data_IF_194932617103
#
_entry.id   IF_194932617103
#
_cell.length_a   1.000
_cell.length_b   1.000
_cell.length_c   1.000
_cell.angle_alpha   90.00
_cell.angle_beta   90.00
_cell.angle_gamma   90.00
#
_symmetry.space_group_name_H-M   'P 1'
#
loop_
_entity.id
_entity.type
_entity.pdbx_description
1 polymer ?
#
# COMPACT_ATOMS: atom_id res chain seq x y z
N UNK A 1 11.27 10.33 8.76
CA UNK A 1 10.42 9.07 8.94
C UNK A 1 11.16 8.79 7.37
N UNK A 2 12.10 7.78 6.65
CA UNK A 2 12.67 7.03 5.85
C UNK A 2 11.02 6.47 5.11
N UNK A 3 10.87 6.84 3.19
CA UNK A 3 10.03 6.13 2.69
C UNK A 3 10.54 5.52 2.11
N UNK A 4 10.21 4.04 1.95
CA UNK A 4 10.25 3.00 1.04
C UNK A 4 9.60 2.71 -0.23
N UNK A 5 9.95 1.98 -0.76
CA UNK A 5 9.22 1.72 -2.07
C UNK A 5 9.57 0.18 -2.93
N UNK A 6 8.21 -0.07 -3.09
CA UNK A 6 8.54 -1.43 -4.43
C UNK A 6 7.83 -1.34 -5.35
N UNK A 7 8.30 -2.01 -6.41
CA UNK A 7 7.32 -2.61 -7.42
C UNK A 7 6.00 -3.75 -7.24
N UNK A 8 5.34 -3.66 -7.64
CA UNK A 8 4.46 -4.70 -7.55
C UNK A 8 3.41 -4.56 -9.01
N UNK A 9 3.76 -5.37 -9.82
CA UNK A 9 3.19 -5.47 -10.97
C UNK A 9 2.86 -4.12 -12.07
N UNK A 10 4.14 -3.56 -11.99
CA UNK A 10 4.18 -2.12 -12.55
C UNK A 10 3.38 -1.27 -11.67
N UNK A 11 2.94 -1.19 -10.39
CA UNK A 11 2.52 -0.09 -9.50
C UNK A 11 3.85 -0.29 -8.65
N UNK A 12 3.93 1.29 -8.68
CA UNK A 12 4.78 1.57 -7.21
C UNK A 12 3.97 1.74 -5.79
N UNK A 13 4.13 0.88 -5.10
CA UNK A 13 4.13 1.17 -3.58
C UNK A 13 4.88 1.97 -2.75
N UNK A 14 4.94 3.06 -2.26
CA UNK A 14 5.40 3.43 -1.63
C UNK A 14 4.98 3.70 -0.33
N UNK A 15 5.64 3.29 0.76
CA UNK A 15 5.19 3.09 1.98
C UNK A 15 6.00 3.44 3.37
N UNK A 16 5.53 4.00 4.48
CA UNK A 16 6.34 4.58 5.42
C UNK A 16 5.69 4.11 6.64
N UNK A 17 6.13 3.72 7.89
CA UNK A 17 5.76 3.33 9.24
C UNK A 17 6.14 4.50 10.26
N UNK A 18 5.39 4.92 10.92
CA UNK A 18 5.31 6.16 11.77
C UNK A 18 5.04 5.67 13.30
N UNK A 19 5.87 5.90 14.27
CA UNK A 19 5.64 5.07 15.98
C UNK A 19 4.67 6.29 16.39
N UNK A 20 3.79 6.05 17.03
CA UNK A 20 2.80 6.95 18.43
C UNK A 20 2.52 5.89 18.60
N UNK A 21 2.57 6.71 20.49
CA UNK A 21 2.12 5.56 21.70
C UNK A 21 2.70 4.55 21.95
N UNK A 22 3.94 4.34 21.36
CA UNK A 22 4.79 3.41 21.63
C UNK A 22 4.05 1.95 20.84
N UNK A 23 3.35 2.38 19.16
CA UNK A 23 2.63 1.53 18.53
C UNK A 23 3.56 2.10 17.30
N UNK A 24 3.40 1.04 16.24
CA UNK A 24 4.00 1.68 14.81
C UNK A 24 2.81 1.29 13.78
N UNK A 25 2.53 1.92 13.23
CA UNK A 25 1.44 2.43 12.08
C UNK A 25 1.81 2.57 10.94
N UNK A 26 1.60 1.92 9.69
CA UNK A 26 2.56 1.86 8.22
C UNK A 26 1.28 2.34 7.58
N UNK A 27 1.66 2.98 6.56
CA UNK A 27 0.99 3.78 5.56
C UNK A 27 1.52 3.30 4.01
N UNK A 28 0.71 3.15 3.44
CA UNK A 28 0.98 3.00 1.24
C UNK A 28 0.24 4.14 0.75
N UNK A 29 0.81 4.63 0.03
CA UNK A 29 0.19 5.22 -1.66
C UNK A 29 0.73 3.98 -2.56
N UNK A 30 -0.19 4.27 -3.74
CA UNK A 30 -0.16 2.88 -4.78
C UNK A 30 0.23 4.23 -6.26
N UNK A 31 1.12 4.08 -6.88
CA UNK A 31 1.00 4.27 -8.06
C UNK A 31 1.42 3.38 -9.25
N UNK A 32 0.10 3.53 -10.21
CA UNK A 32 -0.06 2.33 -11.26
C UNK A 32 -0.20 3.38 -12.22
N UNK A 33 0.78 3.10 -13.42
CA UNK A 33 1.06 4.03 -14.60
C UNK A 33 -0.26 3.38 -15.67
N UNK A 34 -0.76 1.87 -15.08
CA UNK A 34 -1.80 1.41 -16.28
C UNK A 34 -2.99 1.25 -15.59
N UNK A 35 -3.31 1.57 -14.71
CA UNK A 35 -3.95 1.80 -13.98
C UNK A 35 -4.71 2.86 -13.79
N UNK A 36 -5.39 3.47 -14.67
CA UNK A 36 -5.83 4.69 -14.72
C UNK A 36 -6.53 5.54 -13.94
N UNK A 37 -5.92 5.46 -12.60
CA UNK A 37 -6.91 6.11 -11.52
C UNK A 37 -6.85 7.93 -11.34
N UNK A 38 -7.84 8.06 -11.53
CA UNK A 38 -7.85 9.57 -11.17
C UNK A 38 -7.78 10.03 -10.03
N UNK A 39 -7.38 9.36 -8.73
CA UNK A 39 -6.85 9.45 -7.37
C UNK A 39 -6.03 8.46 -6.99
N UNK A 40 -4.53 8.87 -6.40
CA UNK A 40 -3.99 7.93 -5.85
C UNK A 40 -4.41 7.26 -4.91
N UNK A 41 -4.44 6.19 -4.86
CA UNK A 41 -5.07 5.34 -3.38
C UNK A 41 -4.10 5.33 -2.50
N UNK A 42 -4.43 5.44 -1.02
CA UNK A 42 -3.65 6.04 -0.09
C UNK A 42 -4.34 5.24 0.99
N UNK A 43 -3.23 3.81 1.60
CA UNK A 43 -4.28 2.58 2.82
C UNK A 43 -3.20 3.29 3.72
N UNK A 44 -4.14 3.29 5.23
CA UNK A 44 -3.91 3.72 6.05
C UNK A 44 -3.60 1.82 7.12
N UNK A 45 -2.72 1.98 7.37
CA UNK A 45 -2.45 0.41 8.28
C UNK A 45 -3.35 0.50 9.48
N UNK A 46 -3.12 -0.47 10.60
CA UNK A 46 -3.23 -0.75 12.25
C UNK A 46 -2.34 -0.36 12.64
N UNK A 47 -2.39 -0.33 13.93
CA UNK A 47 -1.78 0.14 15.59
C UNK A 47 -0.52 -1.91 15.38
N UNK A 48 0.53 -1.71 15.46
CA UNK A 48 1.51 -3.07 15.74
C UNK A 48 2.40 -2.12 16.72
N UNK A 49 2.90 -3.73 17.75
CA UNK A 49 3.90 -3.68 18.50
C UNK A 49 5.37 -3.87 18.02
N UNK A 50 5.26 -4.33 16.31
CA UNK A 50 6.61 -4.65 16.06
C UNK A 50 6.36 -4.12 14.82
N UNK A 51 7.62 -3.36 13.81
CA UNK A 51 7.57 -2.61 12.66
C UNK A 51 6.94 -3.38 11.42
N UNK A 52 7.63 -4.60 11.81
CA UNK A 52 7.94 -5.41 10.42
C UNK A 52 6.56 -5.96 10.54
N UNK A 53 5.78 -6.35 11.13
CA UNK A 53 4.13 -6.58 11.35
C UNK A 53 3.99 -5.13 10.31
N UNK A 54 3.99 -4.22 11.11
CA UNK A 54 3.41 -2.83 10.30
C UNK A 54 3.32 -3.07 9.00
N UNK A 55 5.04 -3.33 8.47
CA UNK A 55 5.26 -3.06 6.65
C UNK A 55 4.29 -4.38 6.29
N UNK A 56 4.70 -5.25 6.93
CA UNK A 56 4.64 -6.33 6.53
C UNK A 56 2.59 -6.73 5.93
N UNK A 57 2.10 -5.93 7.16
CA UNK A 57 0.53 -5.92 6.62
C UNK A 57 -0.06 -4.89 5.66
N UNK A 58 0.74 -3.40 5.73
CA UNK A 58 0.49 -2.35 4.61
C UNK A 58 0.79 -2.76 2.79
N UNK A 59 1.84 -3.61 3.20
CA UNK A 59 2.87 -4.45 1.74
C UNK A 59 1.37 -5.31 1.16
N UNK A 60 0.70 -5.79 2.09
CA UNK A 60 -0.10 -7.12 1.90
C UNK A 60 -1.37 -6.05 1.48
N UNK A 61 -1.82 -5.34 1.96
CA UNK A 61 -2.74 -4.63 1.81
C UNK A 61 -3.01 -3.80 0.38
N UNK A 62 -1.92 -3.65 0.30
CA UNK A 62 -1.46 -2.75 -1.26
C UNK A 62 -1.71 -3.52 -1.86
N UNK A 63 -1.03 -4.77 -2.34
CA UNK A 63 -0.96 -5.57 -3.37
C UNK A 63 -2.35 -6.43 -3.47
N UNK A 64 -3.37 -6.51 -2.33
CA UNK A 64 -4.60 -6.80 -2.39
C UNK A 64 -5.71 -5.98 -3.23
N UNK A 65 -5.17 -4.34 -2.52
CA UNK A 65 -6.11 -3.64 -3.79
C UNK A 65 -5.37 -3.51 -5.26
N UNK A 66 -4.39 -3.40 -5.34
CA UNK A 66 -3.90 -3.77 -6.66
C UNK A 66 -4.23 -4.31 -7.62
N UNK A 67 -4.34 -6.02 -6.99
CA UNK A 67 -5.25 -7.26 -7.40
C UNK A 67 -6.52 -6.84 -7.78
N UNK A 68 -6.84 -6.71 -6.74
CA UNK A 68 -8.42 -6.28 -6.78
C UNK A 68 -8.99 -5.16 -8.17
N UNK A 69 -7.88 -4.25 -8.26
CA UNK A 69 -8.36 -3.17 -9.07
C UNK A 69 -8.00 -3.79 -10.80
N UNK A 70 -6.86 -4.48 -10.97
CA UNK A 70 -6.72 -5.31 -11.76
C UNK A 70 -8.26 -6.29 -12.28
N UNK A 71 -8.75 -6.93 -11.63
CA UNK A 71 -9.87 -7.94 -11.98
C UNK A 71 -10.86 -6.81 -12.15
N UNK A 72 -11.28 -5.69 -11.76
CA UNK A 72 -11.99 -4.56 -12.13
C UNK A 72 -12.36 -4.31 -13.11
N UNK A 73 -11.00 -3.78 -13.52
CA UNK A 73 -10.71 -3.58 -15.11
C UNK A 73 -10.43 -4.81 -16.24
N UNK A 74 -10.23 -6.02 -15.54
CA UNK A 74 -10.48 -7.39 -16.49
C UNK A 74 -12.12 -7.67 -16.80
N UNK A 75 -12.85 -7.15 -16.00
CA UNK A 75 -14.47 -7.26 -16.29
C UNK A 75 -15.01 -6.12 -16.92
N UNK A 76 -14.70 -4.86 -17.32
CA UNK A 76 -14.73 -3.94 -17.84
C UNK A 76 -14.67 -4.11 -19.55
N UNK A 77 -13.98 -5.17 -19.88
CA UNK A 77 -13.55 -5.40 -21.46
C UNK A 77 -14.23 -6.10 -21.84
#
# INVERSE_FOLDING_TARGET
MEKDSIDYKGCQVIYWTHEKDGFFIAEAIIHCNHLDDDKIPHISGKAFTNLGDAEKYILNEAKTWIDAKERSIAKRQ
#
